data_IF_757425258004
#
_entry.id   IF_757425258004
#
_cell.length_a   1.000
_cell.length_b   1.000
_cell.length_c   1.000
_cell.angle_alpha   90.00
_cell.angle_beta   90.00
_cell.angle_gamma   90.00
#
_symmetry.space_group_name_H-M   'P 1'
#
loop_
_entity.id
_entity.type
_entity.pdbx_description
1 polymer ?
#
# COMPACT_ATOMS: atom_id res chain seq x y z
N UNK A 1 -22.20 3.77 -20.76
CA UNK A 1 -22.84 4.26 -19.83
C UNK A 1 -22.08 5.97 -19.16
N UNK A 2 -22.38 6.86 -20.09
CA UNK A 2 -22.27 8.14 -19.53
C UNK A 2 -22.75 8.79 -18.48
N UNK A 3 -22.26 7.98 -17.51
CA UNK A 3 -23.33 8.89 -16.16
C UNK A 3 -22.27 10.26 -14.96
N UNK A 4 -22.99 10.96 -14.65
CA UNK A 4 -22.10 12.09 -14.06
C UNK A 4 -22.48 11.78 -12.52
N UNK A 5 -21.48 11.29 -11.61
CA UNK A 5 -22.07 10.78 -9.74
C UNK A 5 -21.98 12.24 -9.16
N UNK A 6 -22.28 12.49 -8.08
CA UNK A 6 -21.86 13.48 -6.93
C UNK A 6 -20.60 12.75 -6.35
N UNK A 7 -19.88 13.47 -5.55
CA UNK A 7 -18.88 12.31 -4.77
C UNK A 7 -19.48 11.57 -3.59
N UNK A 8 -20.52 11.97 -3.33
CA UNK A 8 -21.77 10.82 -2.16
C UNK A 8 -21.98 10.04 -2.86
N UNK A 9 -22.68 9.69 -4.20
CA UNK A 9 -23.09 8.86 -4.84
C UNK A 9 -22.04 7.70 -5.19
N UNK A 10 -20.63 8.54 -5.46
CA UNK A 10 -19.63 7.26 -5.75
C UNK A 10 -19.57 6.88 -4.18
N UNK A 11 -19.31 7.72 -3.36
CA UNK A 11 -18.82 7.12 -2.10
C UNK A 11 -19.80 5.87 -1.77
N UNK A 12 -21.04 5.89 -2.18
CA UNK A 12 -22.12 4.93 -1.27
C UNK A 12 -21.62 3.72 -2.47
N UNK A 13 -21.61 3.79 -3.83
CA UNK A 13 -21.50 2.89 -4.79
C UNK A 13 -20.27 2.02 -4.34
N UNK A 14 -19.22 2.55 -4.37
CA UNK A 14 -17.71 1.73 -3.79
C UNK A 14 -17.72 1.44 -2.35
N UNK A 15 -18.63 1.79 -1.60
CA UNK A 15 -18.72 1.35 -0.17
C UNK A 15 -17.19 2.51 0.76
N UNK A 16 -16.99 3.16 0.43
CA UNK A 16 -16.24 4.25 0.77
C UNK A 16 -16.84 5.59 1.39
N UNK A 17 -16.13 6.39 2.62
CA UNK A 17 -16.68 7.74 3.00
C UNK A 17 -16.64 8.69 2.22
N UNK A 18 -17.46 9.57 2.17
CA UNK A 18 -17.55 11.08 1.19
C UNK A 18 -16.32 11.76 1.43
N UNK A 19 -15.87 11.82 2.60
CA UNK A 19 -14.82 12.34 2.92
C UNK A 19 -13.29 11.66 2.25
N UNK A 20 -13.07 10.32 1.86
CA UNK A 20 -12.06 9.32 1.09
C UNK A 20 -12.01 10.53 -0.33
N UNK A 21 -13.50 10.38 -0.78
CA UNK A 21 -13.31 11.06 -2.62
C UNK A 21 -12.33 12.41 -2.38
N UNK A 22 -12.86 13.32 -1.35
CA UNK A 22 -12.86 14.26 -0.84
C UNK A 22 -11.10 14.61 -0.88
N UNK A 23 -10.88 14.03 0.29
CA UNK A 23 -9.50 14.19 0.55
C UNK A 23 -8.59 13.29 0.11
N UNK A 24 -8.73 12.01 -0.29
CA UNK A 24 -7.80 11.67 -0.94
C UNK A 24 -7.69 11.31 -2.80
N UNK A 25 -9.02 11.00 -2.95
CA UNK A 25 -9.22 10.82 -4.48
C UNK A 25 -9.01 12.16 -5.36
N UNK A 26 -9.54 13.01 -5.07
CA UNK A 26 -9.80 14.32 -5.80
C UNK A 26 -8.22 14.94 -5.53
N UNK A 27 -7.67 15.19 -4.60
CA UNK A 27 -6.16 15.71 -4.37
C UNK A 27 -4.71 14.52 -5.32
N UNK A 28 -5.74 13.01 -5.80
CA UNK A 28 -4.90 12.52 -5.96
C UNK A 28 -5.22 12.68 -7.30
N UNK A 29 -5.92 13.06 -8.07
CA UNK A 29 -5.94 13.49 -9.65
C UNK A 29 -7.07 12.77 -10.20
N UNK A 30 -8.25 12.12 -9.23
CA UNK A 30 -9.49 12.04 -9.37
C UNK A 30 -10.16 13.37 -10.93
N UNK A 31 -10.23 12.15 -11.94
CA UNK A 31 -10.78 12.87 -13.26
C UNK A 31 -12.41 13.34 -12.74
N UNK A 32 -12.88 14.76 -12.73
CA UNK A 32 -14.02 15.54 -11.88
C UNK A 32 -14.00 16.48 -12.97
N UNK A 33 -15.45 17.33 -13.18
CA UNK A 33 -15.79 18.22 -13.77
C UNK A 33 -16.17 19.08 -12.40
N UNK A 34 -16.44 20.59 -12.34
CA UNK A 34 -16.82 21.65 -11.36
C UNK A 34 -17.64 22.32 -12.39
N UNK A 35 -18.81 22.32 -11.85
CA UNK A 35 -20.00 23.33 -12.48
C UNK A 35 -19.96 24.65 -11.91
N UNK A 36 -20.92 25.84 -12.74
CA UNK A 36 -20.72 27.47 -12.62
C UNK A 36 -20.66 27.20 -10.67
N UNK A 37 -21.16 26.90 -9.88
CA UNK A 37 -21.95 26.80 -8.64
C UNK A 37 -20.91 25.81 -7.63
N UNK A 38 -19.71 25.18 -8.49
CA UNK A 38 -18.73 24.54 -7.48
C UNK A 38 -19.02 23.35 -7.62
N UNK A 39 -19.82 22.69 -7.89
CA UNK A 39 -20.56 21.23 -7.57
C UNK A 39 -19.43 20.40 -8.24
N UNK A 40 -19.08 19.09 -7.58
CA UNK A 40 -18.12 18.50 -8.45
C UNK A 40 -18.88 16.96 -8.75
N UNK A 41 -18.54 16.72 -10.27
CA UNK A 41 -19.03 15.88 -11.34
C UNK A 41 -18.17 14.79 -11.78
N UNK A 42 -18.33 13.29 -10.73
CA UNK A 42 -17.56 12.37 -11.40
C UNK A 42 -18.08 11.71 -12.22
N UNK A 43 -17.42 11.25 -13.40
CA UNK A 43 -17.26 10.43 -14.49
C UNK A 43 -17.26 9.09 -14.28
N UNK A 44 -18.42 8.40 -14.11
CA UNK A 44 -18.09 7.10 -14.19
C UNK A 44 -16.70 6.14 -15.19
N UNK A 45 -16.86 5.69 -15.93
CA UNK A 45 -16.00 5.55 -16.67
C UNK A 45 -14.73 6.49 -16.31
N UNK A 46 -14.57 7.23 -16.09
CA UNK A 46 -12.90 7.78 -16.55
C UNK A 46 -12.52 7.72 -14.54
N UNK A 47 -13.61 7.79 -13.72
CA UNK A 47 -13.04 7.26 -12.38
C UNK A 47 -12.81 5.67 -12.43
N UNK A 48 -13.00 5.14 -12.96
CA UNK A 48 -12.56 3.52 -13.49
C UNK A 48 -11.20 3.35 -14.00
N UNK A 49 -11.45 4.09 -14.68
CA UNK A 49 -9.64 4.03 -15.83
C UNK A 49 -8.90 4.47 -14.77
N UNK A 50 -9.41 5.72 -14.13
CA UNK A 50 -8.14 6.22 -13.21
C UNK A 50 -7.68 5.70 -12.03
N UNK A 51 -8.71 4.82 -11.65
CA UNK A 51 -8.49 3.74 -10.19
C UNK A 51 -7.74 3.18 -10.51
N UNK A 52 -7.80 2.26 -11.64
CA UNK A 52 -6.84 0.77 -11.98
C UNK A 52 -5.66 1.20 -12.22
N UNK A 53 -5.64 2.67 -12.88
CA UNK A 53 -3.89 3.01 -13.33
C UNK A 53 -3.51 3.44 -11.71
N UNK A 54 -4.10 4.50 -11.24
CA UNK A 54 -3.78 4.84 -9.41
C UNK A 54 -3.24 3.72 -8.59
N UNK A 55 -4.07 2.71 -8.49
CA UNK A 55 -3.86 1.50 -7.76
C UNK A 55 -2.62 0.66 -8.05
N UNK A 56 -2.13 0.71 -9.60
CA UNK A 56 -1.06 -0.12 -10.34
C UNK A 56 0.04 1.05 -9.87
N UNK A 57 0.01 2.42 -9.96
CA UNK A 57 1.08 2.96 -9.93
C UNK A 57 1.10 2.46 -8.40
N UNK A 58 0.58 3.01 -7.20
CA UNK A 58 0.75 2.65 -6.09
C UNK A 58 0.79 1.63 -5.52
N UNK A 59 0.70 0.23 -5.99
CA UNK A 59 1.81 -1.02 -5.85
C UNK A 59 2.67 -0.70 -6.29
N UNK A 60 2.87 -0.57 -7.85
CA UNK A 60 4.48 -0.57 -7.93
C UNK A 60 5.11 0.24 -7.28
N UNK A 61 4.97 1.95 -6.71
CA UNK A 61 6.06 2.48 -6.02
C UNK A 61 5.62 1.97 -4.80
N UNK A 62 5.15 0.93 -4.03
CA UNK A 62 5.68 0.42 -2.79
C UNK A 62 6.95 -0.35 -2.92
N UNK A 63 8.37 0.39 -2.76
CA UNK A 63 9.82 -0.16 -2.67
C UNK A 63 9.60 -1.02 -1.54
N UNK A 64 9.21 -1.91 -1.19
CA UNK A 64 9.62 -2.82 -0.45
C UNK A 64 11.11 -2.50 0.59
N UNK A 65 11.19 -3.02 1.32
CA UNK A 65 12.50 -3.09 2.19
C UNK A 65 13.64 -3.77 1.30
N UNK A 66 14.52 -2.83 1.26
CA UNK A 66 16.06 -3.87 0.38
C UNK A 66 15.79 -5.25 0.88
N UNK A 67 16.75 -5.98 0.01
CA UNK A 67 17.21 -7.11 0.23
C UNK A 67 18.01 -6.64 1.47
N UNK A 68 17.92 -7.53 2.65
CA UNK A 68 18.85 -7.95 3.74
C UNK A 68 18.67 -7.13 4.59
N UNK A 69 17.26 -6.21 4.51
CA UNK A 69 16.80 -5.37 5.38
C UNK A 69 15.76 -5.97 6.37
N UNK A 70 15.49 -5.32 7.74
CA UNK A 70 14.45 -5.70 8.46
C UNK A 70 13.99 -4.46 9.17
N UNK A 71 12.65 -4.04 9.45
CA UNK A 71 12.20 -2.71 9.91
C UNK A 71 12.17 -2.98 11.11
N UNK A 72 13.23 -2.14 11.84
CA UNK A 72 13.20 -2.11 13.47
C UNK A 72 12.24 -1.52 14.19
N UNK A 73 11.44 -1.78 15.46
CA UNK A 73 10.05 -1.19 15.50
C UNK A 73 10.76 -0.39 16.56
N UNK A 74 11.44 -0.30 17.23
CA UNK A 74 12.15 0.26 18.07
C UNK A 74 13.04 1.52 17.48
N UNK A 75 13.68 1.31 16.58
CA UNK A 75 14.47 2.64 15.81
C UNK A 75 13.89 3.21 14.64
N UNK A 76 12.52 2.71 14.58
CA UNK A 76 11.57 3.27 13.33
C UNK A 76 12.29 3.76 12.14
N UNK A 77 12.93 2.70 11.78
CA UNK A 77 13.79 2.74 10.21
C UNK A 77 14.63 1.31 9.76
N UNK A 78 14.44 1.27 8.55
CA UNK A 78 15.40 -0.29 8.04
C UNK A 78 16.61 0.05 8.61
N UNK A 79 16.94 -1.39 8.81
CA UNK A 79 17.91 -1.67 9.62
C UNK A 79 18.63 -3.32 8.83
N UNK A 80 19.86 -3.18 8.69
CA UNK A 80 20.60 -4.03 7.43
C UNK A 80 20.40 -5.81 8.40
N UNK A 81 20.07 -6.77 8.11
CA UNK A 81 20.29 -7.84 8.65
C UNK A 81 21.54 -8.82 8.70
N UNK A 82 22.48 -8.60 9.84
CA UNK A 82 23.77 -9.10 10.05
C UNK A 82 23.26 -10.55 10.44
N UNK A 83 23.96 -11.38 9.66
CA UNK A 83 23.92 -12.87 9.78
C UNK A 83 22.74 -13.72 10.60
N UNK A 84 21.63 -12.71 10.10
CA UNK A 84 20.53 -13.35 10.17
C UNK A 84 20.23 -15.39 10.65
N UNK A 85 19.46 -15.80 11.90
CA UNK A 85 18.96 -16.82 12.08
C UNK A 85 17.69 -17.06 11.47
N UNK A 86 17.64 -18.23 10.62
CA UNK A 86 16.18 -18.72 9.79
C UNK A 86 15.47 -19.53 11.02
N UNK A 87 14.48 -18.83 11.38
CA UNK A 87 13.08 -19.51 12.07
C UNK A 87 12.42 -20.15 11.22
N UNK A 88 12.27 -20.78 11.12
CA UNK A 88 11.07 -22.11 10.34
C UNK A 88 9.52 -21.57 11.12
N UNK A 89 8.69 -20.66 10.80
CA UNK A 89 6.86 -20.25 11.41
C UNK A 89 6.45 -21.58 11.10
N UNK A 90 6.18 -21.95 9.74
CA UNK A 90 5.03 -23.16 9.17
C UNK A 90 5.90 -23.34 7.75
N UNK A 91 4.66 -24.42 6.75
CA UNK A 91 5.06 -24.93 5.88
C UNK A 91 5.90 -23.85 4.61
N UNK A 92 5.35 -22.53 4.79
CA UNK A 92 5.42 -21.14 3.70
C UNK A 92 6.41 -20.40 3.99
N UNK A 93 6.08 -20.23 5.72
CA UNK A 93 7.22 -19.00 6.00
C UNK A 93 8.13 -19.53 6.95
N UNK A 94 8.96 -18.63 6.92
CA UNK A 94 10.40 -18.34 7.47
C UNK A 94 10.80 -17.30 7.69
N UNK A 95 11.17 -17.06 9.00
CA UNK A 95 11.46 -15.42 9.63
C UNK A 95 13.32 -15.44 9.85
N UNK A 96 13.87 -14.47 8.99
CA UNK A 96 15.25 -13.97 9.59
C UNK A 96 15.13 -13.64 10.53
N UNK A 97 15.95 -13.66 11.51
CA UNK A 97 16.08 -12.81 12.95
C UNK A 97 17.72 -12.79 12.94
N UNK A 98 17.82 -11.61 13.55
CA UNK A 98 18.96 -10.85 13.89
C UNK A 98 18.87 -9.12 14.79
N UNK A 99 20.09 -8.90 15.72
CA UNK A 99 19.78 -8.38 16.59
C UNK A 99 19.84 -6.80 15.45
N UNK A 100 19.36 -6.12 15.75
CA UNK A 100 19.11 -4.40 15.37
C UNK A 100 20.48 -3.91 15.96
N UNK A 101 21.35 -3.06 14.86
CA UNK A 101 22.66 -2.72 14.82
C UNK A 101 22.84 -1.45 15.60
N UNK A 102 21.41 -0.77 15.58
CA UNK A 102 21.25 0.47 16.11
C UNK A 102 20.97 0.37 17.63
N UNK A 103 20.16 -0.81 18.15
CA UNK A 103 19.25 -0.92 19.55
C UNK A 103 19.68 -2.34 19.47
N UNK A 104 20.26 -3.28 19.42
CA UNK A 104 20.23 -4.72 19.76
C UNK A 104 19.40 -5.49 19.49
N UNK A 105 18.20 -4.87 20.25
CA UNK A 105 16.68 -5.67 19.62
C UNK A 105 16.61 -6.25 18.79
N UNK A 106 15.79 -7.29 18.95
CA UNK A 106 15.98 -8.84 17.72
C UNK A 106 14.49 -8.05 16.47
N UNK A 107 15.25 -7.80 15.46
CA UNK A 107 14.45 -7.44 14.22
C UNK A 107 14.48 -8.80 13.29
N UNK A 108 12.96 -8.94 12.97
CA UNK A 108 12.79 -9.98 11.85
C UNK A 108 12.09 -9.50 10.67
N UNK A 109 12.63 -10.72 9.64
CA UNK A 109 11.97 -10.32 7.92
C UNK A 109 11.81 -11.36 8.12
N UNK A 110 10.04 -11.27 7.14
CA UNK A 110 9.23 -12.62 7.01
C UNK A 110 9.84 -13.27 5.41
N UNK A 111 10.27 -14.37 4.84
CA UNK A 111 10.31 -15.01 3.56
C UNK A 111 9.36 -16.30 3.49
N UNK A 112 9.15 -16.44 1.87
CA UNK A 112 8.28 -17.36 1.92
C UNK A 112 9.48 -18.22 2.07
N UNK A 113 8.85 -19.19 2.50
CA UNK A 113 10.14 -20.48 3.05
C UNK A 113 10.49 -21.60 1.35
N UNK A 114 11.12 -21.07 0.35
CA UNK A 114 11.97 -21.93 -0.11
C UNK A 114 11.85 -23.38 0.15
N UNK A 115 10.71 -24.28 -0.62
CA UNK A 115 10.80 -25.43 -0.83
C UNK A 115 11.81 -26.44 -1.24
N UNK A 116 12.74 -26.82 -0.63
CA UNK A 116 13.89 -27.59 -0.96
C UNK A 116 14.81 -26.91 -1.73
N UNK A 117 16.11 -26.79 -0.91
CA UNK A 117 17.76 -27.18 -1.48
C UNK A 117 18.49 -28.04 -0.57
N UNK A 118 18.17 -29.28 -1.03
CA UNK A 118 19.02 -30.39 0.05
C UNK A 118 20.54 -30.29 -0.75
#
# INVERSE_FOLDING_TARGET
MDMLYKPGEIAEEIGVTQDTVYRSYLPAGLPHTRDPKGNVWIHGPAFVAWARQTISQRRAKRFGLPEGHAWCMKCNRPVQLKNPRVKIVNRYLELLQAPCSGCGRTINRARARQAGQS
#
